data_IF_448587139071
#
_entry.id   IF_448587139071
#
_cell.length_a   1.000
_cell.length_b   1.000
_cell.length_c   1.000
_cell.angle_alpha   90.00
_cell.angle_beta   90.00
_cell.angle_gamma   90.00
#
_symmetry.space_group_name_H-M   'P 1'
#
loop_
_entity.id
_entity.type
_entity.pdbx_description
1 polymer ?
#
# COMPACT_ATOMS: atom_id res chain seq x y z
N UNK A 1 -27.69 41.63 -35.79
CA UNK A 1 -26.62 41.40 -34.75
C UNK A 1 -27.28 40.06 -33.55
N UNK A 2 -29.06 39.80 -33.41
CA UNK A 2 -29.11 38.97 -33.09
C UNK A 2 -28.83 37.29 -33.68
N UNK A 3 -29.32 37.57 -34.77
CA UNK A 3 -30.24 36.27 -35.88
C UNK A 3 -28.49 35.66 -36.06
N UNK A 4 -27.24 36.50 -36.63
CA UNK A 4 -25.90 35.76 -36.78
C UNK A 4 -25.13 35.10 -35.73
N UNK A 5 -25.41 35.55 -34.71
CA UNK A 5 -25.46 34.89 -32.39
C UNK A 5 -25.62 33.49 -32.64
N UNK A 6 -27.50 33.64 -32.96
CA UNK A 6 -27.79 32.65 -33.06
C UNK A 6 -27.94 30.92 -34.33
N UNK A 7 -27.12 31.83 -35.39
CA UNK A 7 -26.70 30.98 -36.50
C UNK A 7 -25.30 30.37 -35.61
N UNK A 8 -23.98 30.67 -35.61
CA UNK A 8 -22.98 30.82 -35.25
C UNK A 8 -23.58 29.57 -33.73
N UNK A 9 -23.86 29.96 -32.69
CA UNK A 9 -24.81 29.14 -31.41
C UNK A 9 -25.01 27.87 -31.82
N UNK A 10 -26.21 27.58 -32.63
CA UNK A 10 -26.68 26.53 -33.37
C UNK A 10 -25.59 25.87 -34.10
N UNK A 11 -24.66 26.20 -34.67
CA UNK A 11 -23.38 25.60 -35.41
C UNK A 11 -22.78 24.69 -34.34
N UNK A 12 -21.75 25.64 -33.55
CA UNK A 12 -21.57 24.86 -32.71
C UNK A 12 -22.03 24.00 -31.74
N UNK A 13 -23.00 24.08 -31.51
CA UNK A 13 -24.36 23.01 -30.65
C UNK A 13 -24.22 21.93 -31.85
N UNK A 14 -24.59 21.86 -32.80
CA UNK A 14 -24.92 21.15 -33.67
C UNK A 14 -23.51 20.20 -33.97
N UNK A 15 -22.53 20.90 -34.03
CA UNK A 15 -21.28 19.74 -33.83
C UNK A 15 -21.40 19.32 -32.50
N UNK A 16 -21.44 19.91 -31.65
CA UNK A 16 -21.25 18.91 -30.38
C UNK A 16 -22.44 18.28 -29.71
N UNK A 17 -23.40 18.43 -30.16
CA UNK A 17 -25.23 17.11 -30.31
C UNK A 17 -24.76 15.64 -30.81
N UNK A 18 -24.26 15.86 -32.03
CA UNK A 18 -23.43 14.11 -32.71
C UNK A 18 -22.10 14.13 -32.12
N UNK A 19 -21.40 14.59 -31.18
CA UNK A 19 -20.52 14.24 -30.28
C UNK A 19 -20.63 13.35 -29.26
N UNK A 20 -20.59 11.62 -29.23
CA UNK A 20 -20.64 11.01 -28.30
C UNK A 20 -19.23 10.54 -27.36
N UNK A 21 -19.38 11.82 -26.83
CA UNK A 21 -18.16 12.68 -25.99
C UNK A 21 -18.01 11.37 -24.54
N UNK A 22 -19.20 10.60 -24.07
CA UNK A 22 -19.29 9.15 -23.14
C UNK A 22 -18.17 8.19 -23.72
N UNK A 23 -18.66 7.87 -25.21
CA UNK A 23 -18.10 6.79 -25.68
C UNK A 23 -16.22 7.01 -26.11
N UNK A 24 -16.16 8.82 -26.15
CA UNK A 24 -14.95 9.11 -26.45
C UNK A 24 -13.91 9.00 -25.31
N UNK A 25 -14.56 9.37 -24.08
CA UNK A 25 -13.44 9.47 -23.03
C UNK A 25 -13.79 7.95 -22.66
N UNK A 26 -14.45 7.02 -22.43
CA UNK A 26 -14.79 5.53 -22.58
C UNK A 26 -13.36 5.03 -23.13
N UNK A 27 -13.35 5.09 -24.33
CA UNK A 27 -12.60 4.50 -25.10
C UNK A 27 -11.17 4.87 -24.52
N UNK A 28 -10.82 6.02 -24.57
CA UNK A 28 -9.71 6.44 -24.42
C UNK A 28 -8.93 6.11 -22.70
N UNK A 29 -9.99 5.75 -21.60
CA UNK A 29 -9.66 5.30 -20.67
C UNK A 29 -9.36 3.58 -20.67
N UNK A 30 -10.22 3.19 -21.81
CA UNK A 30 -10.09 2.18 -22.16
C UNK A 30 -8.59 1.83 -22.78
N UNK A 31 -8.69 1.98 -24.11
CA UNK A 31 -7.33 2.54 -25.32
C UNK A 31 -6.10 2.64 -24.13
N UNK A 32 -5.90 3.82 -23.07
CA UNK A 32 -5.08 4.46 -22.78
C UNK A 32 -4.41 3.25 -21.21
N UNK A 33 -5.54 2.40 -20.84
CA UNK A 33 -5.49 1.51 -19.80
C UNK A 33 -5.19 2.15 -18.54
N UNK A 34 -5.94 3.33 -18.04
CA UNK A 34 -5.73 4.06 -17.13
C UNK A 34 -5.89 3.64 -15.61
N UNK A 35 -7.12 3.11 -15.66
CA UNK A 35 -7.24 1.81 -14.55
C UNK A 35 -6.29 1.07 -14.42
N UNK A 36 -5.47 0.60 -14.75
CA UNK A 36 -4.18 -0.45 -14.32
C UNK A 36 -3.50 0.33 -14.20
N UNK A 37 -2.82 1.42 -14.77
CA UNK A 37 -1.84 2.11 -13.62
C UNK A 37 -2.26 2.78 -12.59
N UNK A 38 -3.91 2.87 -12.21
CA UNK A 38 -4.23 3.76 -10.91
C UNK A 38 -4.26 2.23 -10.50
N UNK A 39 -4.44 1.47 -10.52
CA UNK A 39 -4.86 0.06 -9.74
C UNK A 39 -2.67 -0.24 -9.30
N UNK A 40 -2.18 -0.21 -10.26
CA UNK A 40 -0.69 -0.63 -10.19
C UNK A 40 -0.57 0.52 -8.90
N UNK A 41 -0.17 2.11 -9.34
CA UNK A 41 -0.28 2.83 -7.82
C UNK A 41 -0.84 2.75 -6.84
N UNK A 42 -2.35 2.00 -6.89
CA UNK A 42 -2.46 2.02 -5.14
C UNK A 42 -2.28 0.68 -4.74
N UNK A 43 -1.59 -0.20 -5.55
CA UNK A 43 -0.71 -1.54 -5.17
C UNK A 43 0.55 -1.10 -4.38
N UNK A 44 1.43 0.02 -5.22
CA UNK A 44 2.55 0.14 -4.28
C UNK A 44 2.43 0.90 -3.06
N UNK A 45 1.26 2.12 -3.38
CA UNK A 45 1.01 2.62 -1.81
C UNK A 45 0.24 1.58 -1.07
N UNK A 46 -0.41 0.71 -1.04
CA UNK A 46 -1.12 -0.48 -0.13
C UNK A 46 0.39 -1.17 0.60
N UNK A 47 1.32 -2.03 -0.77
CA UNK A 47 2.41 -2.54 0.24
C UNK A 47 3.22 -1.92 0.65
N UNK A 48 3.82 -0.37 0.70
CA UNK A 48 4.29 0.51 1.29
C UNK A 48 3.79 0.98 2.74
N UNK A 49 2.21 0.98 2.85
CA UNK A 49 1.50 1.20 4.10
C UNK A 49 1.67 -0.45 5.05
N UNK A 50 1.74 -1.56 4.12
CA UNK A 50 2.24 -2.72 5.08
C UNK A 50 3.24 -2.70 5.38
N UNK A 51 4.25 -2.36 5.08
CA UNK A 51 5.50 -1.84 5.66
C UNK A 51 5.72 -1.40 6.75
N UNK A 52 5.16 -0.49 6.54
CA UNK A 52 4.38 0.39 8.29
C UNK A 52 3.67 0.10 9.50
N UNK A 53 3.05 -0.76 9.12
CA UNK A 53 2.32 -2.15 9.79
C UNK A 53 2.69 -2.90 10.44
N UNK A 54 3.84 -3.23 10.08
CA UNK A 54 5.12 -4.65 10.35
C UNK A 54 5.11 -3.91 11.78
N UNK A 55 4.98 -5.42 13.17
CA UNK A 55 5.46 -5.51 14.39
C UNK A 55 6.41 -4.71 14.97
N UNK A 56 7.38 -4.57 14.06
CA UNK A 56 8.51 -3.80 14.18
C UNK A 56 8.96 -2.54 14.03
N UNK A 57 7.81 -2.13 13.08
CA UNK A 57 7.86 -0.90 12.87
C UNK A 57 6.95 0.31 14.22
N UNK A 58 6.03 -0.61 14.36
CA UNK A 58 4.97 -0.18 15.41
C UNK A 58 5.35 -0.16 16.80
N UNK A 59 5.84 -1.60 17.71
CA UNK A 59 6.35 -1.64 18.57
C UNK A 59 7.97 -1.36 18.61
N UNK A 60 8.38 -0.91 18.12
CA UNK A 60 9.65 -0.60 17.64
C UNK A 60 11.07 -1.20 18.97
N UNK A 61 10.98 -2.51 18.97
CA UNK A 61 12.08 -3.38 19.62
C UNK A 61 13.20 -2.80 19.76
N UNK A 62 14.13 -2.55 20.93
CA UNK A 62 15.32 -2.71 21.11
C UNK A 62 16.53 -3.53 20.29
N UNK A 63 16.89 -2.79 19.51
CA UNK A 63 18.02 -3.24 18.35
C UNK A 63 19.69 -3.45 19.85
N UNK A 64 19.84 -4.89 19.93
CA UNK A 64 20.98 -4.85 20.43
C UNK A 64 22.02 -5.91 19.73
N UNK A 65 23.47 -5.50 19.73
CA UNK A 65 24.22 -6.23 19.12
C UNK A 65 25.24 -6.88 20.36
N UNK A 66 24.87 -8.78 19.91
CA UNK A 66 25.59 -9.29 20.89
C UNK A 66 26.84 -10.48 20.16
N UNK A 67 28.04 -10.18 20.44
CA UNK A 67 29.03 -10.67 19.36
C UNK A 67 28.71 -10.29 17.66
N UNK A 68 28.35 -11.62 17.05
CA UNK A 68 28.19 -11.84 15.69
C UNK A 68 26.66 -11.25 15.54
N UNK A 69 25.74 -11.65 16.42
CA UNK A 69 24.31 -11.70 16.49
C UNK A 69 23.73 -10.43 16.90
N UNK A 70 22.87 -9.84 16.31
CA UNK A 70 21.62 -8.70 16.49
C UNK A 70 20.22 -9.65 17.04
N UNK A 71 20.12 -8.51 18.22
CA UNK A 71 18.70 -9.11 18.82
C UNK A 71 17.60 -8.44 18.72
N UNK A 72 16.13 -8.49 18.78
CA UNK A 72 15.51 -7.41 18.36
C UNK A 72 14.65 -7.85 19.40
N UNK A 73 14.74 -6.92 20.74
CA UNK A 73 13.77 -7.34 22.24
C UNK A 73 12.86 -6.16 22.18
N UNK A 74 11.85 -6.77 22.65
CA UNK A 74 10.39 -6.38 22.91
C UNK A 74 9.98 -6.78 24.31
N UNK A 75 9.75 -5.65 25.38
CA UNK A 75 9.07 -6.67 26.76
C UNK A 75 10.45 -7.05 27.27
N UNK A 76 10.36 -7.38 28.36
CA UNK A 76 11.22 -8.01 29.53
C UNK A 76 11.74 -9.83 29.65
N UNK A 77 12.83 -10.00 29.48
CA UNK A 77 12.77 -11.24 29.31
C UNK A 77 12.65 -11.91 30.66
N UNK A 78 11.82 -13.20 31.06
CA UNK A 78 11.76 -14.29 29.78
C UNK A 78 10.65 -13.59 29.09
N UNK A 79 9.77 -13.40 29.43
CA UNK A 79 8.15 -12.98 28.30
C UNK A 79 8.22 -12.79 27.48
N UNK A 80 9.38 -11.39 27.14
CA UNK A 80 8.95 -10.32 25.67
C UNK A 80 9.49 -11.51 24.68
N UNK A 81 9.20 -10.77 23.39
CA UNK A 81 9.50 -10.90 22.08
C UNK A 81 10.74 -11.10 21.70
N UNK A 82 11.51 -11.78 21.53
CA UNK A 82 12.88 -11.56 20.79
C UNK A 82 13.39 -11.90 19.48
N UNK A 83 13.37 -11.34 18.53
CA UNK A 83 14.07 -11.67 17.29
C UNK A 83 15.82 -11.58 16.94
N UNK A 84 16.06 -12.68 16.34
CA UNK A 84 17.82 -13.07 16.35
C UNK A 84 18.27 -13.22 14.63
N UNK A 85 19.17 -12.63 14.54
CA UNK A 85 19.91 -12.44 12.90
C UNK A 85 21.15 -12.15 12.82
N UNK A 86 21.89 -11.96 11.81
CA UNK A 86 23.64 -12.02 11.48
C UNK A 86 23.07 -9.95 10.87
N UNK A 87 22.63 -9.46 10.66
CA UNK A 87 21.62 -8.10 10.59
C UNK A 87 20.88 -7.56 11.77
N UNK A 88 20.81 -6.23 11.58
CA UNK A 88 19.33 -5.80 12.22
C UNK A 88 18.65 -5.83 11.71
N UNK A 89 18.29 -5.83 10.30
CA UNK A 89 17.15 -6.35 9.46
C UNK A 89 16.81 -7.43 9.50
N UNK A 90 17.81 -8.68 9.64
CA UNK A 90 17.37 -9.99 9.54
C UNK A 90 16.65 -10.36 11.10
N UNK A 91 17.30 -9.61 12.55
CA UNK A 91 16.33 -9.59 13.61
C UNK A 91 15.19 -8.84 13.47
N UNK A 92 15.28 -8.05 12.82
CA UNK A 92 13.43 -7.46 13.61
C UNK A 92 12.79 -8.03 12.24
N UNK A 93 13.45 -9.23 11.40
CA UNK A 93 12.22 -9.88 10.35
C UNK A 93 11.75 -10.78 11.26
N UNK A 94 13.23 -11.72 11.34
CA UNK A 94 12.84 -12.48 12.97
C UNK A 94 11.63 -12.24 13.78
N UNK A 95 12.09 -10.90 14.26
CA UNK A 95 10.96 -10.73 15.33
C UNK A 95 9.45 -10.43 14.65
N UNK A 96 9.35 -9.74 13.72
CA UNK A 96 7.85 -9.58 13.10
C UNK A 96 7.62 -11.12 13.08
N UNK A 97 8.37 -12.11 12.66
CA UNK A 97 7.91 -13.58 12.42
C UNK A 97 7.17 -14.24 13.57
N UNK A 98 7.87 -13.76 14.80
CA UNK A 98 7.85 -14.35 15.96
C UNK A 98 6.49 -13.74 16.77
N UNK A 99 5.95 -12.86 16.46
CA UNK A 99 5.51 -11.99 16.75
C UNK A 99 4.05 -12.78 16.50
N UNK A 100 3.78 -12.75 15.45
CA UNK A 100 2.46 -13.80 14.99
C UNK A 100 2.34 -15.54 15.30
N UNK A 101 3.51 -16.08 15.99
CA UNK A 101 4.17 -17.33 16.32
C UNK A 101 2.78 -17.40 17.65
N UNK A 102 1.81 -18.76 17.43
CA UNK A 102 0.64 -18.88 19.00
C UNK A 102 1.96 -19.78 19.63
N UNK A 103 2.09 -19.23 20.63
CA UNK A 103 2.23 -20.49 22.11
C UNK A 103 1.61 -21.56 22.02
N UNK A 104 1.62 -22.52 21.86
CA UNK A 104 0.74 -23.59 22.36
C UNK A 104 0.39 -23.36 23.95
N UNK A 105 -0.63 -23.06 23.79
CA UNK A 105 -1.88 -22.77 25.50
C UNK A 105 -1.25 -24.34 25.87
N UNK A 106 -0.75 -24.29 27.12
CA UNK A 106 -1.02 -25.28 27.76
C UNK A 106 -1.46 -26.44 27.75
N UNK A 107 -1.79 -27.30 27.37
CA UNK A 107 -2.90 -28.49 27.14
C UNK A 107 -2.62 -28.85 28.72
N UNK A 108 -3.87 -28.50 29.64
CA UNK A 108 -4.42 -28.75 30.84
C UNK A 108 -4.11 -30.86 31.22
N UNK A 109 -3.17 -30.88 31.66
CA UNK A 109 -2.87 -32.05 32.41
C UNK A 109 -3.84 -31.94 33.26
#
# INVERSE_FOLDING_TARGET
MSDTYQAVYDAVRSRISNGDIGSAVENVMRSENVGHYFQMACADIQQSAAEYSRPSAVFRPTLTQDGNAWLAVFGDLPTGVVGCGYSPAEAMYDFDKKWFEKTKSAEAA
#
